data_IF_532440510366
#
_entry.id   IF_532440510366
#
_cell.length_a   1.000
_cell.length_b   1.000
_cell.length_c   1.000
_cell.angle_alpha   90.00
_cell.angle_beta   90.00
_cell.angle_gamma   90.00
#
_symmetry.space_group_name_H-M   'P 1'
#
loop_
_entity.id
_entity.type
_entity.pdbx_description
1 polymer ?
#
# COMPACT_ATOMS: atom_id res chain seq x y z
N UNK A 1 14.08 -8.83 -9.01
CA UNK A 1 13.38 -8.19 -7.49
C UNK A 1 12.18 -7.18 -7.85
N UNK A 2 11.14 -8.11 -7.54
CA UNK A 2 9.73 -7.98 -7.29
C UNK A 2 9.89 -6.15 -6.88
N UNK A 3 9.34 -5.28 -7.28
CA UNK A 3 8.82 -4.01 -6.46
C UNK A 3 7.94 -3.93 -5.60
N UNK A 4 7.88 -4.02 -4.37
CA UNK A 4 7.61 -3.92 -3.51
C UNK A 4 5.65 -3.38 -3.92
N UNK A 5 5.61 -2.02 -4.45
CA UNK A 5 4.52 -1.85 -5.11
C UNK A 5 3.70 -2.55 -6.01
N UNK A 6 4.61 -3.47 -6.77
CA UNK A 6 3.81 -4.52 -7.71
C UNK A 6 3.04 -6.07 -7.02
N UNK A 7 3.51 -5.83 -5.69
CA UNK A 7 2.73 -6.92 -4.53
C UNK A 7 1.74 -6.12 -4.10
N UNK A 8 1.67 -4.90 -3.78
CA UNK A 8 0.83 -4.16 -3.34
C UNK A 8 -0.59 -4.18 -3.96
N UNK A 9 -0.36 -3.68 -5.70
CA UNK A 9 -0.66 -3.68 -7.20
C UNK A 9 -1.73 -5.68 -6.83
N UNK A 10 -0.81 -6.58 -6.97
CA UNK A 10 -1.33 -7.78 -7.25
C UNK A 10 -2.38 -7.94 -6.21
N UNK A 11 -2.32 -7.48 -4.92
CA UNK A 11 -2.72 -8.20 -4.08
C UNK A 11 -4.23 -7.85 -3.56
N UNK A 12 -3.90 -6.09 -4.04
CA UNK A 12 -5.22 -5.06 -3.80
C UNK A 12 -6.35 -6.07 -5.19
N UNK A 13 -5.83 -6.01 -5.93
CA UNK A 13 -6.67 -7.14 -7.90
C UNK A 13 -7.05 -7.95 -6.87
N UNK A 14 -6.25 -9.08 -5.81
CA UNK A 14 -6.61 -9.94 -5.77
C UNK A 14 -7.92 -10.12 -5.16
N UNK A 15 -7.90 -9.20 -3.79
CA UNK A 15 -8.99 -9.17 -3.21
C UNK A 15 -10.27 -8.44 -3.43
N UNK A 16 -10.11 -7.50 -4.41
CA UNK A 16 -10.78 -6.68 -5.51
C UNK A 16 -11.91 -8.21 -6.27
N UNK A 17 -10.85 -8.96 -6.43
CA UNK A 17 -11.60 -10.00 -7.39
C UNK A 17 -12.36 -10.96 -6.14
N UNK A 18 -12.18 -10.95 -5.09
CA UNK A 18 -12.84 -11.86 -4.17
C UNK A 18 -13.96 -11.25 -4.05
N UNK A 19 -14.34 -9.74 -4.12
CA UNK A 19 -15.76 -9.42 -3.71
C UNK A 19 -15.04 -8.76 -2.29
N UNK A 20 -14.04 -8.49 -1.53
CA UNK A 20 -13.83 -7.65 -0.57
C UNK A 20 -13.32 -6.24 -1.11
N UNK A 21 -13.74 -5.50 -0.10
CA UNK A 21 -13.77 -4.06 -0.23
C UNK A 21 -12.06 -3.34 0.02
N UNK A 22 -11.16 -2.85 -0.89
CA UNK A 22 -10.15 -2.34 -0.58
C UNK A 22 -9.80 -1.09 -0.42
N UNK A 23 -8.93 -0.19 0.32
CA UNK A 23 -8.42 0.97 0.48
C UNK A 23 -7.14 0.75 -0.53
N UNK A 24 -6.51 1.80 -1.35
CA UNK A 24 -5.69 1.71 -2.11
C UNK A 24 -5.46 3.24 -1.73
N UNK A 25 -3.72 3.16 -1.21
CA UNK A 25 -3.13 4.26 -0.40
C UNK A 25 -2.17 4.47 -1.48
N UNK A 26 -1.45 6.14 -1.74
CA UNK A 26 -0.30 6.51 -1.97
C UNK A 26 0.06 7.63 -1.66
N UNK A 27 1.56 7.69 -1.45
CA UNK A 27 2.22 8.48 -1.01
C UNK A 27 2.04 9.64 -1.81
N UNK A 28 1.23 11.12 -1.74
CA UNK A 28 1.89 12.22 -2.93
C UNK A 28 2.47 12.94 -2.91
N UNK A 29 3.13 13.22 -1.65
CA UNK A 29 4.12 13.87 -1.39
C UNK A 29 4.95 13.95 0.02
N UNK A 30 6.30 14.04 0.47
CA UNK A 30 7.27 13.97 1.67
C UNK A 30 7.34 15.18 1.66
N UNK A 31 7.82 15.66 3.14
CA UNK A 31 8.63 16.83 4.02
C UNK A 31 9.57 16.14 4.40
N UNK A 32 10.53 16.66 4.47
CA UNK A 32 12.19 16.20 5.59
C UNK A 32 12.64 14.70 5.03
N UNK A 33 13.36 13.84 5.76
CA UNK A 33 13.40 12.74 5.34
C UNK A 33 12.41 11.59 5.97
N UNK A 34 11.24 11.86 5.05
CA UNK A 34 10.57 9.97 4.43
C UNK A 34 11.10 8.80 3.96
N UNK A 35 11.38 7.51 4.81
CA UNK A 35 11.60 6.41 5.00
C UNK A 35 10.71 5.84 3.59
N UNK A 36 9.47 6.74 2.82
CA UNK A 36 8.97 5.88 2.25
C UNK A 36 8.48 7.22 0.59
N UNK A 37 9.51 6.81 -0.31
CA UNK A 37 9.22 8.52 -1.23
C UNK A 37 7.60 8.37 -1.31
N UNK A 38 7.71 9.74 -2.83
CA UNK A 38 6.50 9.86 -3.22
C UNK A 38 5.90 8.86 -4.27
N UNK A 39 5.08 7.48 -4.24
CA UNK A 39 4.48 6.80 -5.03
C UNK A 39 4.14 5.56 -4.30
N UNK A 40 5.12 5.37 -2.78
CA UNK A 40 4.61 4.20 -1.97
C UNK A 40 3.41 4.15 -2.14
N UNK A 41 3.00 2.64 -2.38
CA UNK A 41 1.80 2.38 -1.86
C UNK A 41 1.38 1.26 -0.57
N UNK A 42 0.36 1.32 -0.33
CA UNK A 42 -0.50 0.50 0.84
C UNK A 42 -1.54 -0.26 0.25
N UNK A 43 -2.01 -1.44 0.35
CA UNK A 43 -3.10 -1.62 0.71
C UNK A 43 -4.01 -2.05 1.65
N UNK A 44 -5.61 -1.66 2.29
CA UNK A 44 -6.01 -1.95 3.19
C UNK A 44 -7.47 -3.66 3.06
N UNK A 45 -7.08 -3.98 3.47
CA UNK A 45 -8.28 -5.02 3.57
C UNK A 45 -9.21 -4.81 3.92
N UNK A 46 -10.34 -5.28 4.13
CA UNK A 46 -11.80 -4.56 5.10
C UNK A 46 -11.71 -5.39 6.08
N UNK A 47 -10.61 -6.66 6.43
CA UNK A 47 -10.87 -6.50 7.65
C UNK A 47 -9.31 -6.33 8.55
N UNK A 48 -8.51 -5.26 7.88
CA UNK A 48 -8.16 -4.47 8.65
C UNK A 48 -6.47 -5.09 8.05
N UNK A 49 -6.44 -6.33 7.37
CA UNK A 49 -4.79 -6.79 6.73
C UNK A 49 -4.31 -5.58 5.77
N UNK A 50 -2.57 -5.82 6.17
CA UNK A 50 -1.94 -5.17 4.97
C UNK A 50 -1.31 -5.19 4.33
N UNK A 51 -1.05 -4.78 3.36
CA UNK A 51 -0.01 -5.03 2.65
C UNK A 51 0.60 -3.57 1.68
N UNK A 52 2.52 -3.54 1.75
CA UNK A 52 3.27 -2.37 1.70
C UNK A 52 3.37 -1.59 2.72
N UNK A 53 3.45 -0.11 2.14
CA UNK A 53 4.00 0.72 3.75
C UNK A 53 3.60 2.26 3.08
N UNK A 54 3.46 2.78 3.30
CA UNK A 54 3.36 4.72 3.49
C UNK A 54 4.30 5.41 4.54
N UNK A 55 4.35 4.06 5.07
CA UNK A 55 5.64 5.57 6.77
C UNK A 55 6.47 3.90 6.83
N UNK A 56 7.36 4.43 8.20
CA UNK A 56 8.27 3.71 8.73
C UNK A 56 7.80 2.58 10.03
N UNK A 57 6.80 2.59 9.97
CA UNK A 57 5.78 1.93 11.00
C UNK A 57 5.33 2.15 12.12
N UNK A 58 4.67 3.63 12.07
CA UNK A 58 3.41 4.37 12.66
C UNK A 58 2.36 4.78 12.18
N UNK A 59 2.53 4.97 11.28
CA UNK A 59 0.75 5.38 10.37
C UNK A 59 0.25 4.18 10.35
#
# INVERSE_FOLDING_TARGET
MVSDDLEVIRTASGWLADGVRVALVTVLKTWGSSPRPPGSLLAIHASGHTVGSVSGGCV
#
